data_IF_328469378973
#
_entry.id   IF_328469378973
#
_cell.length_a   1.000
_cell.length_b   1.000
_cell.length_c   1.000
_cell.angle_alpha   90.00
_cell.angle_beta   90.00
_cell.angle_gamma   90.00
#
_symmetry.space_group_name_H-M   'P 1'
#
loop_
_entity.id
_entity.type
_entity.pdbx_description
1 polymer ?
#
# COMPACT_ATOMS: atom_id res chain seq x y z
N UNK A 1 -16.83 -16.58 14.27
CA UNK A 1 -15.93 -15.91 13.08
C UNK A 1 -15.43 -14.25 13.86
N UNK A 2 -14.00 -14.90 14.05
CA UNK A 2 -13.25 -13.81 14.78
C UNK A 2 -13.16 -12.58 13.99
N UNK A 3 -13.66 -11.00 14.64
CA UNK A 3 -13.25 -9.83 14.18
C UNK A 3 -11.87 -9.80 13.66
N UNK A 4 -11.54 -10.49 13.14
CA UNK A 4 -9.60 -10.18 13.19
C UNK A 4 -9.41 -8.49 12.24
N UNK A 5 -9.20 -7.09 12.79
CA UNK A 5 -8.61 -6.39 12.73
C UNK A 5 -7.77 -6.44 11.56
N UNK A 6 -7.52 -5.73 10.36
CA UNK A 6 -6.65 -6.03 9.24
C UNK A 6 -5.05 -5.50 10.51
N UNK A 7 -5.30 -4.22 10.96
CA UNK A 7 -4.30 -3.22 11.36
C UNK A 7 -3.47 -4.37 12.44
N UNK A 8 -4.17 -5.08 13.33
CA UNK A 8 -3.74 -6.10 15.06
C UNK A 8 -3.30 -7.36 13.96
N UNK A 9 -3.78 -8.08 12.62
CA UNK A 9 -3.14 -8.92 12.16
C UNK A 9 -1.42 -8.69 11.69
N UNK A 10 -1.79 -7.48 11.01
CA UNK A 10 -0.49 -6.87 10.19
C UNK A 10 0.36 -6.46 11.25
N UNK A 11 0.00 -6.03 12.23
CA UNK A 11 1.06 -5.40 13.54
C UNK A 11 1.67 -7.18 14.69
N UNK A 12 0.80 -8.17 14.64
CA UNK A 12 2.03 -9.02 14.44
C UNK A 12 2.79 -10.20 13.80
N UNK A 13 2.22 -9.68 12.87
CA UNK A 13 3.06 -10.66 11.47
C UNK A 13 4.13 -9.40 11.33
N UNK A 14 4.27 -8.06 11.47
CA UNK A 14 5.93 -6.87 11.50
C UNK A 14 6.19 -7.72 12.53
N UNK A 15 6.17 -8.17 13.63
CA UNK A 15 6.91 -8.49 14.67
C UNK A 15 8.12 -10.09 14.36
N UNK A 16 7.50 -10.49 13.18
CA UNK A 16 8.77 -11.34 12.46
C UNK A 16 9.55 -10.38 11.33
N UNK A 17 11.00 -10.76 11.66
CA UNK A 17 11.95 -10.05 11.30
C UNK A 17 12.12 -10.29 9.25
N UNK A 18 11.73 -11.61 8.80
CA UNK A 18 11.81 -12.27 7.30
C UNK A 18 10.42 -11.32 6.65
N UNK A 19 9.29 -11.43 7.47
CA UNK A 19 8.23 -10.68 7.01
C UNK A 19 7.93 -9.60 6.65
N UNK A 20 8.67 -8.75 7.77
CA UNK A 20 8.99 -7.12 7.56
C UNK A 20 9.60 -6.91 7.22
N UNK A 21 10.88 -7.30 6.48
CA UNK A 21 11.35 -6.79 5.33
C UNK A 21 10.76 -7.23 4.33
N UNK A 22 10.20 -7.90 3.71
CA UNK A 22 9.13 -8.30 2.61
C UNK A 22 8.15 -7.24 2.86
N UNK A 23 7.28 -6.99 3.51
CA UNK A 23 6.26 -5.98 3.57
C UNK A 23 7.15 -4.99 3.44
N UNK A 24 7.96 -4.18 3.83
CA UNK A 24 8.69 -2.99 3.61
C UNK A 24 9.42 -3.04 2.01
N UNK A 25 10.14 -3.73 1.54
CA UNK A 25 10.15 -3.87 0.16
C UNK A 25 9.21 -3.85 -0.73
N UNK A 26 8.42 -4.76 -0.63
CA UNK A 26 7.19 -4.26 -1.72
C UNK A 26 6.03 -3.04 -1.33
N UNK A 27 6.00 -2.25 -0.21
CA UNK A 27 5.64 -0.96 -0.14
C UNK A 27 6.77 -0.37 -0.59
N UNK A 28 7.81 -0.28 -0.43
CA UNK A 28 8.84 0.92 -1.00
C UNK A 28 8.27 0.94 -2.77
N UNK A 29 8.66 -0.13 -3.06
CA UNK A 29 8.11 -0.55 -4.52
C UNK A 29 6.87 0.23 -5.08
N UNK A 30 6.09 -0.35 -4.56
CA UNK A 30 4.49 -0.17 -4.67
C UNK A 30 4.60 1.72 -4.34
N UNK A 31 5.23 2.40 -3.57
CA UNK A 31 5.07 3.85 -3.55
C UNK A 31 5.99 4.49 -4.37
N UNK A 32 7.30 3.95 -4.59
CA UNK A 32 8.06 4.31 -5.51
C UNK A 32 6.94 3.90 -7.41
N UNK A 33 6.61 2.89 -7.40
CA UNK A 33 5.76 3.58 -8.65
C UNK A 33 4.77 4.18 -8.77
N UNK A 34 3.93 4.35 -7.55
CA UNK A 34 3.04 5.25 -7.69
C UNK A 34 3.28 7.26 -7.81
N UNK A 35 4.64 7.28 -6.95
CA UNK A 35 5.41 8.49 -6.67
C UNK A 35 5.69 8.57 -8.59
N UNK A 36 6.27 7.83 -9.43
CA UNK A 36 6.53 7.71 -10.52
C UNK A 36 5.09 7.55 -11.46
N UNK A 37 3.92 6.87 -11.25
CA UNK A 37 2.99 7.08 -11.98
C UNK A 37 2.20 8.86 -11.53
N UNK A 38 1.80 9.28 -10.23
CA UNK A 38 2.03 10.88 -10.00
C UNK A 38 2.60 11.80 -10.41
N UNK A 39 3.44 11.78 -10.90
CA UNK A 39 4.33 12.33 -10.92
C UNK A 39 4.63 12.66 -12.78
N UNK A 40 3.84 11.72 -13.45
CA UNK A 40 3.84 11.58 -14.47
C UNK A 40 2.39 11.81 -15.03
N UNK A 41 1.29 11.37 -14.37
CA UNK A 41 -0.05 11.52 -14.33
C UNK A 41 -0.98 12.02 -13.49
N UNK A 42 -1.93 13.15 -13.76
CA UNK A 42 -2.94 13.34 -12.78
C UNK A 42 -3.79 12.77 -11.57
N UNK A 43 -3.69 12.37 -10.68
CA UNK A 43 -4.46 11.73 -9.66
C UNK A 43 -5.35 11.37 -10.16
N UNK A 44 -6.63 11.76 -10.55
CA UNK A 44 -7.93 11.57 -11.30
C UNK A 44 -7.57 10.26 -12.35
N UNK A 45 -6.63 10.29 -13.34
CA UNK A 45 -5.95 8.77 -14.27
C UNK A 45 -5.71 8.00 -13.50
N UNK A 46 -4.71 8.10 -12.65
CA UNK A 46 -4.10 7.18 -11.57
C UNK A 46 -5.48 6.38 -10.52
N UNK A 47 -6.51 6.67 -10.59
CA UNK A 47 -7.49 6.71 -9.95
C UNK A 47 -8.00 5.19 -10.68
N UNK A 48 -7.98 5.77 -12.25
CA UNK A 48 -8.94 5.11 -12.98
C UNK A 48 -8.07 3.95 -13.76
N UNK A 49 -6.67 3.94 -13.58
CA UNK A 49 -5.54 2.91 -14.22
C UNK A 49 -5.62 1.85 -12.88
N UNK A 50 -5.68 2.28 -12.06
CA UNK A 50 -5.40 1.48 -10.77
C UNK A 50 -6.20 0.94 -10.35
N UNK A 51 -7.25 0.94 -10.58
CA UNK A 51 -8.93 0.46 -9.48
C UNK A 51 -9.14 0.66 -8.39
N UNK A 52 -8.10 1.65 -7.74
CA UNK A 52 -8.34 1.79 -6.27
C UNK A 52 -8.76 3.36 -6.11
N UNK A 53 -9.43 3.43 -4.96
CA UNK A 53 -10.46 4.48 -4.63
C UNK A 53 -9.04 5.45 -4.44
N UNK A 54 -9.53 7.08 -4.52
CA UNK A 54 -8.73 8.15 -4.48
C UNK A 54 -8.46 8.39 -3.11
N UNK A 55 -8.97 8.12 -2.25
CA UNK A 55 -8.72 8.00 -1.11
C UNK A 55 -7.84 6.85 -0.59
N UNK A 56 -7.81 5.68 -0.76
CA UNK A 56 -6.59 5.39 -0.82
C UNK A 56 -5.08 5.39 -1.11
N UNK A 57 -5.39 6.09 -2.32
CA UNK A 57 -4.22 7.05 -3.53
C UNK A 57 -3.57 8.37 -2.04
N UNK A 58 -4.65 8.78 -1.49
CA UNK A 58 -4.08 10.17 -0.84
C UNK A 58 -3.73 9.59 0.70
N UNK A 59 -3.91 8.47 0.56
CA UNK A 59 -3.30 8.05 2.65
C UNK A 59 -2.44 7.08 2.56
N UNK A 60 -1.39 7.24 0.95
CA UNK A 60 -0.13 6.84 0.78
C UNK A 60 0.91 8.42 1.06
#
# INVERSE_FOLDING_TARGET
>A
MANVKFDDYLNNELKNNDFKNGYLNEKTILESSLNVASTRLPQRQLTEIIHVSKSTIARI
#
